data_IF_679955193752
#
_entry.id   IF_679955193752
#
_cell.length_a   1.000
_cell.length_b   1.000
_cell.length_c   1.000
_cell.angle_alpha   90.00
_cell.angle_beta   90.00
_cell.angle_gamma   90.00
#
_symmetry.space_group_name_H-M   'P 1'
#
loop_
_entity.id
_entity.type
_entity.pdbx_description
1 polymer ?
#
# COMPACT_ATOMS: atom_id res chain seq x y z
N UNK A 1 4.76 21.10 29.83
CA UNK A 1 4.30 19.97 30.52
C UNK A 1 3.41 18.94 29.98
N UNK A 2 3.73 18.29 29.29
CA UNK A 2 3.34 16.39 29.23
C UNK A 2 3.92 15.54 29.41
N UNK A 3 4.20 15.42 30.81
CA UNK A 3 4.56 14.06 31.84
C UNK A 3 4.08 12.81 31.17
N UNK A 4 4.64 11.95 30.48
CA UNK A 4 4.72 10.41 30.27
C UNK A 4 5.96 9.70 30.47
N UNK A 5 5.80 9.56 31.59
CA UNK A 5 6.93 7.86 32.38
C UNK A 5 6.56 6.62 31.74
N UNK A 6 6.93 6.43 30.67
CA UNK A 6 7.23 5.00 30.70
C UNK A 6 8.19 4.26 30.51
N UNK A 7 8.31 3.28 31.31
CA UNK A 7 9.76 2.65 31.47
C UNK A 7 10.53 2.25 29.99
N UNK A 8 11.41 2.53 29.28
CA UNK A 8 11.82 2.76 28.53
C UNK A 8 13.77 3.00 28.26
N UNK A 9 14.22 2.87 29.83
CA UNK A 9 15.61 3.31 29.94
C UNK A 9 16.45 1.93 30.36
N UNK A 10 16.14 1.08 30.01
CA UNK A 10 17.42 0.24 30.13
C UNK A 10 17.91 -0.73 28.91
N UNK A 11 17.05 -0.51 27.60
CA UNK A 11 17.02 -0.91 26.74
C UNK A 11 17.94 -0.58 25.26
N UNK A 12 18.31 0.47 25.40
CA UNK A 12 18.98 1.23 24.24
C UNK A 12 20.17 2.41 24.89
N UNK A 13 21.32 1.99 24.75
CA UNK A 13 22.33 2.72 25.04
C UNK A 13 23.03 3.58 24.18
N UNK A 14 22.39 3.36 23.09
CA UNK A 14 22.78 4.15 22.04
C UNK A 14 22.55 5.68 21.77
N UNK A 15 23.04 6.83 21.38
CA UNK A 15 22.66 8.29 21.29
C UNK A 15 21.76 8.24 19.97
N UNK A 16 20.61 7.95 20.10
CA UNK A 16 19.10 8.10 19.20
C UNK A 16 19.48 9.87 18.40
N UNK A 17 19.40 9.90 17.07
CA UNK A 17 19.01 11.39 16.48
C UNK A 17 17.93 11.67 16.05
N UNK A 18 17.75 13.10 16.59
CA UNK A 18 15.96 13.27 16.23
C UNK A 18 16.12 14.15 15.04
N UNK A 19 15.66 13.96 13.88
CA UNK A 19 15.57 14.38 12.48
C UNK A 19 14.05 14.93 12.73
N UNK A 20 13.97 16.36 12.69
CA UNK A 20 12.70 17.18 12.00
C UNK A 20 12.59 17.65 10.32
N UNK A 21 11.80 17.35 9.99
CA UNK A 21 11.29 17.34 8.65
C UNK A 21 10.29 18.57 8.47
N UNK A 22 10.14 19.52 7.36
CA UNK A 22 8.72 20.39 7.56
C UNK A 22 8.55 20.15 6.32
N UNK A 23 7.20 19.09 5.96
CA UNK A 23 6.85 19.02 4.52
C UNK A 23 5.43 19.18 4.50
N UNK A 24 4.57 19.88 3.18
CA UNK A 24 3.04 20.32 3.74
C UNK A 24 2.45 21.47 4.92
N UNK A 25 3.45 22.07 4.70
CA UNK A 25 3.39 22.70 6.68
C UNK A 25 2.82 21.90 7.60
N UNK A 26 3.08 21.23 7.68
CA UNK A 26 3.27 20.12 8.95
C UNK A 26 4.72 19.55 9.23
N UNK A 27 4.88 19.30 10.87
CA UNK A 27 6.29 19.11 11.15
C UNK A 27 6.62 17.80 11.47
N UNK A 28 7.13 16.67 10.72
CA UNK A 28 7.29 15.35 10.98
C UNK A 28 8.61 15.35 11.93
N UNK A 29 8.24 14.84 12.73
CA UNK A 29 9.36 14.57 13.77
C UNK A 29 9.47 12.61 13.54
N UNK A 30 10.81 12.63 13.38
CA UNK A 30 11.32 10.55 13.63
C UNK A 30 13.04 10.84 14.24
N UNK A 31 12.85 9.60 14.87
CA UNK A 31 13.97 9.06 15.46
C UNK A 31 14.46 8.07 14.43
N UNK A 32 15.53 8.27 14.57
CA UNK A 32 16.68 7.69 13.72
C UNK A 32 18.04 7.15 14.20
N UNK A 33 18.31 5.80 14.36
CA UNK A 33 19.65 5.34 15.11
C UNK A 33 20.95 5.74 14.19
N UNK A 34 20.29 6.53 12.36
CA UNK A 34 21.62 6.26 11.51
C UNK A 34 21.80 7.38 11.57
N UNK A 35 23.44 7.90 11.72
CA UNK A 35 23.76 9.27 12.54
C UNK A 35 24.23 9.50 10.74
N UNK A 36 24.70 9.13 9.55
CA UNK A 36 25.40 9.18 8.70
C UNK A 36 24.10 9.99 7.07
N UNK A 37 23.17 9.18 7.67
CA UNK A 37 21.69 9.93 6.07
C UNK A 37 21.63 11.20 6.87
N UNK A 38 21.15 11.85 5.63
CA UNK A 38 20.41 13.11 5.99
C UNK A 38 19.04 13.33 6.82
N UNK A 39 18.69 14.22 6.84
CA UNK A 39 17.29 14.69 7.49
C UNK A 39 15.87 14.06 6.58
N UNK A 40 16.31 14.28 4.99
CA UNK A 40 15.44 14.34 4.30
C UNK A 40 15.38 12.75 3.59
N UNK A 41 16.93 12.04 3.59
CA UNK A 41 17.14 10.75 3.50
C UNK A 41 15.78 9.54 4.31
N UNK A 42 16.15 10.20 5.80
CA UNK A 42 15.39 9.47 7.09
C UNK A 42 14.37 9.75 6.62
N UNK A 43 13.25 11.24 6.50
CA UNK A 43 12.03 11.06 6.21
C UNK A 43 11.98 10.28 4.67
N UNK A 44 12.32 10.16 3.86
CA UNK A 44 11.73 9.80 2.34
C UNK A 44 11.79 8.20 3.26
N UNK A 45 12.62 7.68 4.13
CA UNK A 45 12.65 6.02 4.14
C UNK A 45 11.67 5.86 4.88
N UNK A 46 11.11 6.93 6.15
CA UNK A 46 10.15 6.56 6.46
C UNK A 46 8.77 6.67 5.53
N UNK A 47 8.60 7.50 4.71
CA UNK A 47 7.42 7.83 4.26
C UNK A 47 7.51 6.61 3.00
N UNK A 48 8.69 5.67 2.64
CA UNK A 48 8.70 4.47 2.17
C UNK A 48 7.84 2.96 3.03
N UNK A 49 8.34 3.19 4.18
CA UNK A 49 7.22 2.43 5.17
C UNK A 49 6.00 3.01 5.61
N UNK A 50 6.07 4.12 5.45
CA UNK A 50 4.22 3.86 5.38
C UNK A 50 3.29 3.97 4.55
N UNK A 51 4.59 3.51 3.15
CA UNK A 51 3.48 3.39 1.67
C UNK A 51 3.37 1.25 2.13
N UNK A 52 4.32 1.24 2.66
CA UNK A 52 4.35 -0.60 2.46
C UNK A 52 3.06 -0.98 3.48
N UNK A 53 3.08 0.12 4.72
CA UNK A 53 1.81 -0.30 5.65
C UNK A 53 0.66 -0.07 5.11
N UNK A 54 0.77 1.12 4.28
CA UNK A 54 -0.93 1.53 3.56
C UNK A 54 -1.00 -0.24 2.39
N UNK A 55 0.01 -0.44 1.87
CA UNK A 55 -0.15 -1.80 0.81
C UNK A 55 -0.67 -2.69 1.56
N UNK A 56 -0.77 -2.96 2.71
CA UNK A 56 -0.40 -4.30 3.36
C UNK A 56 -2.21 -4.07 4.03
N UNK A 57 -2.51 -2.78 4.75
CA UNK A 57 -3.80 -2.28 4.86
C UNK A 57 -4.79 -2.51 3.68
N UNK A 58 -4.52 -2.06 2.38
CA UNK A 58 -5.11 -2.15 1.24
C UNK A 58 -5.55 -3.77 1.19
N UNK A 59 -4.43 -4.46 0.97
CA UNK A 59 -5.01 -6.23 1.51
C UNK A 59 -5.38 -6.65 2.42
N UNK A 60 -5.42 -6.06 3.82
CA UNK A 60 -6.63 -6.88 4.29
C UNK A 60 -7.42 -6.05 4.54
N UNK A 61 -8.00 -4.59 3.80
CA UNK A 61 -9.60 -4.38 3.30
C UNK A 61 -10.44 -5.16 2.14
N UNK A 62 -8.86 -5.83 1.12
CA UNK A 62 -10.01 -5.56 -0.13
C UNK A 62 -9.91 -7.86 -0.20
N UNK A 63 -9.14 -7.98 0.20
CA UNK A 63 -9.19 -9.60 0.50
C UNK A 63 -9.44 -9.97 1.84
N UNK A 64 -11.37 -9.49 1.77
CA UNK A 64 -11.95 -10.54 2.72
C UNK A 64 -11.39 -11.91 2.50
N UNK A 65 -10.61 -12.21 3.67
CA UNK A 65 -9.96 -13.86 3.94
C UNK A 65 -11.30 -14.25 4.72
N UNK A 66 -12.52 -14.73 4.13
CA UNK A 66 -13.24 -14.97 4.67
C UNK A 66 -13.45 -16.72 5.45
N UNK A 67 -12.51 -17.23 4.86
CA UNK A 67 -12.25 -18.30 5.93
C UNK A 67 -10.92 -18.78 4.70
N UNK A 68 -9.49 -18.99 5.89
CA UNK A 68 -8.32 -19.80 5.34
C UNK A 68 -8.76 -21.10 5.02
N UNK A 69 -9.04 -21.40 3.58
CA UNK A 69 -9.55 -23.28 3.33
C UNK A 69 -8.25 -24.27 3.66
N UNK A 70 -7.23 -24.02 4.49
CA UNK A 70 -7.15 -24.98 5.38
C UNK A 70 -5.68 -23.92 6.28
N UNK A 71 -6.29 -24.74 7.60
CA UNK A 71 -5.30 -23.89 8.05
C UNK A 71 -3.42 -24.35 8.48
N UNK A 72 -2.82 -24.90 7.72
CA UNK A 72 -1.24 -25.15 7.26
C UNK A 72 -0.75 -24.10 7.06
N UNK A 73 0.48 -23.68 7.90
CA UNK A 73 1.40 -22.38 7.85
C UNK A 73 1.55 -22.27 5.88
N UNK A 74 1.85 -23.60 4.86
CA UNK A 74 2.02 -23.07 3.53
C UNK A 74 0.87 -22.53 2.96
N UNK A 75 -0.67 -22.91 3.08
CA UNK A 75 -1.63 -22.55 2.89
C UNK A 75 -1.77 -21.09 3.04
N UNK A 76 -1.52 -20.45 4.61
CA UNK A 76 -1.27 -18.79 4.41
C UNK A 76 -0.32 -18.64 4.13
N UNK A 77 0.76 -18.73 3.33
CA UNK A 77 2.09 -18.28 2.90
C UNK A 77 1.30 -18.05 1.25
N UNK A 78 1.18 -19.03 0.70
CA UNK A 78 0.41 -19.24 -0.17
C UNK A 78 -0.53 -18.34 -0.83
N UNK A 79 -1.70 -17.81 0.12
CA UNK A 79 -2.83 -17.08 -0.08
C UNK A 79 -2.12 -15.26 0.25
N UNK A 80 -1.22 -15.38 0.88
CA UNK A 80 -0.26 -13.79 0.87
C UNK A 80 0.52 -13.75 -0.04
N UNK A 81 0.97 -14.95 -0.96
CA UNK A 81 1.83 -14.77 -2.53
C UNK A 81 0.73 -14.08 -3.41
N UNK A 82 -0.65 -15.19 -3.51
CA UNK A 82 -1.60 -14.87 -4.39
C UNK A 82 -2.27 -13.13 -4.18
N UNK A 83 -2.00 -12.90 -3.28
CA UNK A 83 -2.66 -11.41 -3.30
C UNK A 83 -1.59 -10.67 -3.49
N UNK A 84 -0.67 -10.79 -3.50
CA UNK A 84 0.50 -9.50 -3.59
C UNK A 84 0.73 -10.02 -5.52
N UNK A 85 0.86 -11.35 -5.89
CA UNK A 85 0.58 -11.64 -7.16
C UNK A 85 -0.76 -10.45 -8.18
N UNK A 86 -2.08 -10.98 -7.00
CA UNK A 86 -3.08 -10.20 -7.88
C UNK A 86 -3.37 -8.49 -7.58
N UNK A 87 -2.15 -7.86 -6.64
CA UNK A 87 -2.12 -6.53 -6.58
C UNK A 87 -1.21 -5.89 -7.59
N UNK A 88 0.10 -6.60 -7.79
CA UNK A 88 0.42 -6.50 -8.54
C UNK A 88 -0.02 -6.13 -10.53
N UNK A 89 -0.83 -7.05 -10.70
CA UNK A 89 -1.72 -7.24 -11.74
C UNK A 89 -2.29 -5.92 -11.52
N UNK A 90 -3.56 -5.66 -10.56
CA UNK A 90 -3.74 -4.90 -10.92
C UNK A 90 -3.06 -3.54 -10.97
N UNK A 91 -2.07 -3.35 -10.36
CA UNK A 91 -1.53 -2.26 -10.38
C UNK A 91 -0.98 -1.73 -11.79
N UNK A 92 -0.45 -3.05 -12.48
CA UNK A 92 0.00 -2.93 -14.11
C UNK A 92 -1.16 -2.78 -15.04
N UNK A 93 -2.51 -3.22 -14.74
CA UNK A 93 -3.79 -2.76 -15.96
C UNK A 93 -3.73 -1.48 -15.56
N UNK A 94 -3.76 -0.65 -14.10
CA UNK A 94 -3.96 0.74 -13.88
C UNK A 94 -2.95 1.48 -14.74
N UNK A 95 -1.73 0.84 -14.67
CA UNK A 95 -0.89 1.78 -15.46
C UNK A 95 -0.94 1.78 -17.05
N UNK A 96 -1.23 0.32 -17.48
CA UNK A 96 -1.33 0.60 -18.97
C UNK A 96 -2.50 1.42 -19.75
N UNK A 97 -3.80 1.04 -18.61
CA UNK A 97 -4.71 1.88 -18.58
C UNK A 97 -5.18 3.21 -18.57
N UNK A 98 -3.83 3.86 -17.92
CA UNK A 98 -3.55 5.03 -17.31
C UNK A 98 -5.18 5.74 -16.72
N UNK A 99 -5.46 4.61 -15.97
CA UNK A 99 -6.73 4.70 -15.27
C UNK A 99 -6.91 5.43 -14.44
N UNK A 100 -7.96 6.98 -14.19
CA UNK A 100 -7.96 7.80 -13.52
C UNK A 100 -8.31 7.92 -12.55
N UNK A 101 -9.22 6.24 -11.59
CA UNK A 101 -10.38 6.07 -10.79
C UNK A 101 -9.14 5.54 -9.51
N UNK A 102 -9.46 5.70 -8.61
CA UNK A 102 -9.07 4.41 -7.64
C UNK A 102 -8.60 3.25 -7.84
N UNK A 103 -7.42 2.74 -6.99
CA UNK A 103 -7.33 1.05 -7.08
C UNK A 103 -8.99 0.42 -6.55
N UNK A 104 -9.43 0.75 -5.77
CA UNK A 104 -10.70 0.01 -5.12
C UNK A 104 -11.82 -0.28 -6.55
N UNK A 105 -11.91 0.98 -7.11
CA UNK A 105 -12.79 0.91 -8.07
C UNK A 105 -12.46 -0.07 -9.20
N UNK A 106 -11.16 -0.08 -9.22
CA UNK A 106 -10.67 -1.26 -10.38
C UNK A 106 -10.58 -2.53 -9.87
N UNK A 107 -10.79 -2.59 -8.54
CA UNK A 107 -11.02 -4.10 -7.87
C UNK A 107 -12.16 -4.43 -8.16
N UNK A 108 -13.32 -3.57 -8.19
CA UNK A 108 -14.71 -3.96 -8.36
C UNK A 108 -15.02 -3.98 -9.51
N UNK A 109 -14.71 -3.20 -10.50
CA UNK A 109 -14.58 -3.50 -12.24
C UNK A 109 -14.46 -4.65 -12.31
N UNK A 110 -12.72 -5.34 -11.98
CA UNK A 110 -12.29 -6.92 -11.64
C UNK A 110 -13.26 -7.84 -11.63
N UNK A 111 -13.94 -7.52 -10.44
CA UNK A 111 -14.55 -8.57 -9.59
C UNK A 111 -15.90 -8.72 -10.50
N UNK A 112 -16.98 -7.72 -11.18
CA UNK A 112 -17.64 -7.61 -12.02
C UNK A 112 -17.68 -8.67 -13.13
N UNK A 113 -16.46 -8.33 -14.12
CA UNK A 113 -16.50 -8.75 -15.14
C UNK A 113 -15.41 -10.07 -14.99
N UNK A 114 -14.99 -10.76 -13.01
CA UNK A 114 -14.75 -12.25 -13.29
C UNK A 114 -16.47 -12.98 -12.98
N UNK A 115 -17.32 -11.91 -12.49
CA UNK A 115 -18.90 -12.93 -12.52
C UNK A 115 -19.41 -13.13 -13.76
N UNK A 116 -19.03 -12.18 -14.65
CA UNK A 116 -19.72 -11.73 -15.74
C UNK A 116 -18.60 -12.35 -16.87
N UNK A 117 -18.81 -13.90 -17.76
CA UNK A 117 -18.01 -14.26 -18.24
C UNK A 117 -17.66 -13.41 -19.83
N UNK A 118 -17.20 -12.77 -18.96
CA UNK A 118 -16.57 -11.92 -20.84
C UNK A 118 -15.09 -11.45 -20.53
N UNK A 119 -14.32 -11.01 -21.74
CA UNK A 119 -13.28 -10.88 -21.79
C UNK A 119 -12.45 -9.19 -20.81
N UNK A 120 -11.57 -9.45 -20.08
CA UNK A 120 -11.02 -9.17 -19.42
C UNK A 120 -10.73 -7.83 -20.63
N UNK A 121 -10.07 -7.82 -21.53
CA UNK A 121 -9.84 -6.70 -22.64
C UNK A 121 -10.74 -5.83 -22.94
N UNK A 122 -11.93 -6.50 -23.27
CA UNK A 122 -13.13 -5.76 -23.44
C UNK A 122 -13.44 -4.89 -22.83
N UNK A 123 -13.47 -4.84 -22.08
CA UNK A 123 -13.64 -4.00 -20.55
C UNK A 123 -13.11 -3.31 -20.65
N UNK A 124 -11.68 -2.99 -20.51
CA UNK A 124 -11.08 -2.27 -20.83
C UNK A 124 -10.55 -1.32 -21.88
N UNK A 125 -10.94 -2.04 -22.84
CA UNK A 125 -11.22 -1.78 -24.51
C UNK A 125 -12.31 -0.45 -24.62
N UNK A 126 -13.72 -1.10 -23.66
CA UNK A 126 -14.93 -0.18 -24.23
C UNK A 126 -14.51 1.25 -23.88
N UNK A 127 -13.61 1.40 -22.62
CA UNK A 127 -13.61 2.74 -21.99
C UNK A 127 -12.71 3.77 -23.05
N UNK A 128 -12.33 2.78 -24.11
CA UNK A 128 -11.19 3.90 -25.02
C UNK A 128 -12.15 4.26 -25.90
N UNK A 129 -13.39 3.80 -25.99
CA UNK A 129 -14.41 4.41 -26.54
C UNK A 129 -15.20 5.03 -26.74
N UNK A 130 -15.36 5.10 -25.29
CA UNK A 130 -15.95 6.07 -24.55
C UNK A 130 -15.58 7.43 -24.39
N UNK A 131 -14.16 7.44 -24.23
CA UNK A 131 -13.45 9.13 -24.36
C UNK A 131 -13.53 9.48 -25.83
N UNK A 132 -13.24 8.75 -26.67
CA UNK A 132 -13.40 9.05 -28.09
C UNK A 132 -14.76 9.80 -28.39
N UNK A 133 -15.91 9.68 -27.85
CA UNK A 133 -17.18 9.93 -28.21
C UNK A 133 -17.43 10.90 -27.30
N UNK A 134 -16.71 11.53 -26.84
CA UNK A 134 -16.75 12.87 -25.89
C UNK A 134 -16.06 14.10 -26.28
N UNK A 135 -15.83 14.37 -27.47
CA UNK A 135 -15.56 15.49 -28.55
C UNK A 135 -16.45 16.30 -29.53
#
# INVERSE_FOLDING_TARGET
MLRGEGSASSACPERLRRVRVVANNAVHEYVANNTRLSALQIAKICNARWHVELFFKWIKQNLTIEAFLGTPENAVISQVWVAMIYYLLLAYIKFQTKFAKSLLELTRMVKETLLVHRMLVDMLSLKRLFFDFSL
#
